data_IF_788776309409
#
_entry.id   IF_788776309409
#
_cell.length_a   1.000
_cell.length_b   1.000
_cell.length_c   1.000
_cell.angle_alpha   90.00
_cell.angle_beta   90.00
_cell.angle_gamma   90.00
#
_symmetry.space_group_name_H-M   'P 1'
#
loop_
_entity.id
_entity.type
_entity.pdbx_description
1 polymer ?
#
# COMPACT_ATOMS: atom_id res chain seq x y z
N UNK A 1 -10.85 -29.37 41.80
CA UNK A 1 -10.15 -29.62 40.75
C UNK A 1 -10.50 -28.72 39.08
N UNK A 2 -9.41 -27.81 38.85
CA UNK A 2 -9.69 -26.87 38.07
C UNK A 2 -8.61 -27.45 36.82
N UNK A 3 -8.70 -27.08 36.00
CA UNK A 3 -8.37 -27.75 34.55
C UNK A 3 -8.20 -26.84 33.86
N UNK A 4 -7.56 -25.64 33.78
CA UNK A 4 -7.30 -24.28 32.55
C UNK A 4 -6.36 -25.26 31.22
N UNK A 5 -7.07 -25.40 30.32
CA UNK A 5 -6.50 -25.51 29.04
C UNK A 5 -5.41 -23.99 28.53
N UNK A 6 -4.42 -24.43 28.54
CA UNK A 6 -3.39 -23.57 27.65
C UNK A 6 -4.43 -23.70 26.26
N UNK A 7 -4.76 -22.68 25.15
CA UNK A 7 -4.37 -22.89 24.00
C UNK A 7 -3.36 -22.07 22.75
N UNK A 8 -2.40 -23.10 22.44
CA UNK A 8 -1.52 -22.65 21.59
C UNK A 8 -1.55 -21.22 20.50
N UNK A 9 -0.41 -20.96 20.56
CA UNK A 9 -0.04 -19.83 19.86
C UNK A 9 0.57 -20.18 18.39
N UNK A 10 0.03 -21.38 18.45
CA UNK A 10 1.15 -22.10 16.74
C UNK A 10 0.56 -21.74 15.19
N UNK A 11 0.00 -20.70 15.22
CA UNK A 11 -0.41 -20.31 13.85
C UNK A 11 0.29 -18.98 13.11
N UNK A 12 0.99 -18.65 13.85
CA UNK A 12 1.73 -17.37 12.73
C UNK A 12 3.37 -18.12 12.30
N UNK A 13 4.14 -19.45 12.99
CA UNK A 13 5.23 -19.91 12.67
C UNK A 13 4.96 -20.78 11.24
N UNK A 14 3.86 -21.41 11.09
CA UNK A 14 3.41 -22.64 10.60
C UNK A 14 3.35 -22.12 9.07
N UNK A 15 2.47 -20.35 8.91
CA UNK A 15 2.59 -19.33 7.89
C UNK A 15 3.89 -19.00 7.76
N UNK A 16 4.50 -18.56 8.17
CA UNK A 16 6.03 -17.72 8.19
C UNK A 16 6.69 -19.23 7.56
N UNK A 17 6.46 -20.52 7.75
CA UNK A 17 7.75 -21.81 7.29
C UNK A 17 6.80 -22.20 5.95
N UNK A 18 5.29 -21.92 5.07
CA UNK A 18 5.10 -21.80 4.31
C UNK A 18 5.64 -21.04 3.25
N UNK A 19 5.58 -19.26 4.16
CA UNK A 19 5.84 -17.96 3.01
C UNK A 19 7.29 -18.52 2.44
N UNK A 20 8.39 -18.89 3.81
CA UNK A 20 9.60 -19.05 3.25
C UNK A 20 10.32 -20.34 2.43
N UNK A 21 9.35 -21.17 2.05
CA UNK A 21 9.25 -22.34 1.06
C UNK A 21 8.73 -22.05 0.03
N UNK A 22 7.98 -21.28 -0.42
CA UNK A 22 7.47 -20.64 -1.44
C UNK A 22 8.00 -19.46 -2.32
N UNK A 23 9.51 -18.72 -1.82
CA UNK A 23 10.15 -18.12 -2.48
C UNK A 23 11.81 -18.71 -2.57
N UNK A 24 11.83 -18.92 -3.49
CA UNK A 24 13.21 -19.43 -4.24
C UNK A 24 13.87 -17.52 -4.14
N UNK A 25 14.87 -17.69 -3.14
CA UNK A 25 15.69 -16.02 -4.11
C UNK A 25 15.66 -16.22 -5.56
N UNK A 26 15.04 -14.81 -5.61
CA UNK A 26 15.37 -14.47 -7.11
C UNK A 26 16.75 -15.05 -7.82
N UNK A 27 16.59 -15.94 -8.89
CA UNK A 27 17.76 -15.86 -9.66
C UNK A 27 18.63 -15.02 -10.19
N UNK A 28 20.00 -14.41 -9.68
CA UNK A 28 20.48 -13.48 -10.14
C UNK A 28 20.99 -13.95 -11.97
N UNK A 29 19.78 -13.07 -12.47
CA UNK A 29 20.21 -12.70 -13.86
C UNK A 29 21.65 -12.25 -14.04
N UNK A 30 22.56 -12.97 -13.97
CA UNK A 30 24.10 -12.63 -14.73
C UNK A 30 23.75 -12.29 -16.18
N UNK A 31 23.74 -11.32 -16.29
CA UNK A 31 23.88 -10.48 -18.12
C UNK A 31 25.28 -10.40 -18.51
N UNK A 32 25.93 -12.27 -18.97
CA UNK A 32 26.78 -12.21 -20.04
C UNK A 32 26.26 -12.70 -21.44
N UNK A 33 26.15 -12.21 -22.69
CA UNK A 33 25.77 -12.36 -23.72
C UNK A 33 26.02 -13.80 -24.15
N UNK A 34 25.77 -14.41 -24.48
CA UNK A 34 25.51 -15.66 -25.54
C UNK A 34 24.40 -16.89 -24.92
N UNK A 35 23.35 -17.15 -26.14
CA UNK A 35 22.43 -18.78 -25.90
C UNK A 35 22.07 -19.04 -24.72
N UNK A 36 20.53 -18.79 -24.69
CA UNK A 36 19.50 -19.57 -23.77
C UNK A 36 19.42 -20.70 -23.98
N UNK A 37 19.76 -21.94 -23.18
CA UNK A 37 19.77 -23.17 -23.36
C UNK A 37 19.12 -23.62 -22.48
N UNK A 38 18.21 -24.15 -22.57
CA UNK A 38 16.86 -24.65 -21.31
C UNK A 38 17.47 -26.67 -21.20
N UNK A 39 18.23 -26.80 -20.06
CA UNK A 39 18.40 -27.99 -19.73
C UNK A 39 17.91 -28.27 -18.58
N UNK A 40 16.49 -29.57 -18.70
CA UNK A 40 15.94 -29.84 -18.05
C UNK A 40 16.98 -31.11 -17.01
N UNK A 41 16.78 -30.86 -15.35
CA UNK A 41 17.63 -31.54 -14.66
C UNK A 41 16.99 -32.53 -14.33
N UNK A 42 16.99 -33.98 -14.48
CA UNK A 42 16.49 -34.90 -13.47
C UNK A 42 17.30 -34.67 -11.96
N UNK A 43 16.10 -35.61 -11.11
CA UNK A 43 16.52 -35.60 -9.51
C UNK A 43 17.75 -36.25 -9.05
N UNK A 44 18.71 -35.54 -9.04
CA UNK A 44 19.91 -36.17 -8.20
C UNK A 44 20.43 -35.51 -6.56
N UNK A 45 20.71 -35.63 -5.63
CA UNK A 45 21.14 -35.46 -4.31
C UNK A 45 22.37 -34.44 -4.61
N UNK A 46 22.36 -33.43 -3.87
CA UNK A 46 23.87 -32.99 -4.26
C UNK A 46 24.17 -32.63 -2.79
N UNK A 47 25.23 -32.74 -2.47
CA UNK A 47 26.09 -32.41 -0.98
C UNK A 47 26.16 -31.14 -0.99
N UNK A 48 26.18 -30.80 -0.06
CA UNK A 48 26.44 -28.92 0.21
C UNK A 48 27.99 -28.83 0.47
N UNK A 49 28.75 -28.16 -0.71
CA UNK A 49 30.18 -27.46 -0.67
C UNK A 49 29.79 -26.26 -0.26
N UNK A 50 29.35 -25.29 1.00
CA UNK A 50 29.44 -23.94 1.61
C UNK A 50 30.96 -23.46 1.46
N UNK A 51 32.03 -22.78 1.18
CA UNK A 51 32.78 -22.08 1.16
C UNK A 51 32.81 -21.18 2.66
N UNK A 52 33.53 -21.52 3.57
CA UNK A 52 33.69 -20.68 4.64
C UNK A 52 34.01 -19.06 4.43
N UNK A 53 32.89 -18.71 4.66
CA UNK A 53 32.79 -17.47 5.19
C UNK A 53 32.93 -16.81 6.70
N UNK A 54 34.11 -16.19 6.30
CA UNK A 54 34.67 -15.53 7.79
C UNK A 54 33.55 -14.54 8.75
N UNK A 55 33.76 -15.01 9.35
CA UNK A 55 32.78 -14.51 11.30
C UNK A 55 33.54 -12.84 11.13
N UNK A 56 33.45 -12.14 10.01
CA UNK A 56 33.33 -10.84 10.81
C UNK A 56 32.07 -10.24 11.48
N UNK A 57 32.27 -9.84 12.87
CA UNK A 57 30.86 -9.43 13.75
C UNK A 57 30.69 -7.71 12.64
N UNK A 58 29.74 -8.25 11.94
CA UNK A 58 29.09 -6.94 11.35
C UNK A 58 28.17 -6.77 12.66
N UNK A 59 28.48 -5.80 13.66
CA UNK A 59 27.37 -4.83 14.76
C UNK A 59 26.71 -4.27 13.94
N UNK A 60 25.32 -4.23 13.94
CA UNK A 60 24.57 -2.91 12.61
C UNK A 60 24.73 -1.52 13.65
N UNK A 61 25.26 -0.64 12.53
CA UNK A 61 25.28 0.65 13.25
C UNK A 61 24.08 0.95 13.80
N UNK A 62 24.24 1.58 15.01
CA UNK A 62 23.30 2.56 15.54
C UNK A 62 22.74 3.69 15.00
N UNK A 63 21.33 3.41 14.00
CA UNK A 63 20.88 4.44 13.56
C UNK A 63 19.53 4.83 14.19
N UNK A 64 18.92 4.61 15.18
CA UNK A 64 17.54 4.12 15.74
C UNK A 64 17.21 5.12 16.06
N UNK A 65 17.89 6.15 16.83
CA UNK A 65 17.53 7.31 17.70
C UNK A 65 17.01 8.34 17.24
N UNK A 66 17.46 9.38 16.46
CA UNK A 66 17.09 10.43 15.79
C UNK A 66 16.07 10.48 14.73
N UNK A 67 15.67 9.45 13.52
CA UNK A 67 14.53 9.50 12.70
C UNK A 67 13.20 9.24 13.63
N UNK A 68 13.52 8.02 14.59
CA UNK A 68 11.99 7.60 15.36
C UNK A 68 11.66 9.13 16.70
N UNK A 69 12.73 10.15 17.12
CA UNK A 69 12.34 10.54 17.86
C UNK A 69 11.40 11.98 16.57
N UNK A 70 11.44 12.19 15.90
CA UNK A 70 10.57 13.22 14.70
C UNK A 70 9.32 12.45 14.39
N UNK A 71 9.60 10.92 14.32
CA UNK A 71 8.09 9.91 13.78
C UNK A 71 7.54 10.12 14.99
N UNK A 72 7.86 10.04 16.19
CA UNK A 72 7.51 10.13 17.35
C UNK A 72 6.63 11.41 17.65
N UNK A 73 7.06 12.74 17.22
CA UNK A 73 7.00 14.03 17.65
C UNK A 73 5.67 14.74 16.19
N UNK A 74 5.54 13.38 14.81
CA UNK A 74 4.23 14.08 14.19
C UNK A 74 3.45 12.82 14.54
N UNK A 75 3.77 11.97 15.03
CA UNK A 75 2.04 10.84 15.40
C UNK A 75 1.36 11.30 17.04
N UNK A 76 2.28 12.21 17.55
CA UNK A 76 1.52 13.05 18.71
C UNK A 76 0.67 14.43 18.56
N UNK A 77 0.80 14.82 17.25
CA UNK A 77 0.15 15.67 16.61
C UNK A 77 -0.99 15.56 15.67
N UNK A 78 -0.75 14.17 15.19
CA UNK A 78 -1.97 13.60 14.81
C UNK A 78 -2.83 12.99 15.49
N UNK A 79 -2.61 12.94 16.74
CA UNK A 79 -3.24 12.40 18.20
C UNK A 79 -4.42 13.31 18.66
N UNK A 80 -4.21 14.23 18.52
CA UNK A 80 -5.14 15.80 19.16
C UNK A 80 -6.67 15.68 18.93
N UNK A 81 -6.92 14.74 18.07
CA UNK A 81 -8.37 14.69 17.66
C UNK A 81 -9.05 14.02 18.60
N UNK A 82 -8.71 12.95 19.41
CA UNK A 82 -9.63 11.96 20.67
C UNK A 82 -9.93 13.18 21.73
N UNK A 83 -9.61 14.44 22.17
CA UNK A 83 -10.05 14.78 23.38
C UNK A 83 -10.99 16.14 23.15
N UNK A 84 -12.41 15.50 22.66
CA UNK A 84 -13.42 16.37 22.76
C UNK A 84 -14.74 15.60 23.35
N UNK A 85 -15.09 15.44 24.62
CA UNK A 85 -16.05 14.50 24.82
C UNK A 85 -17.37 15.99 25.13
N UNK A 86 -18.51 15.47 24.46
CA UNK A 86 -20.24 16.22 24.81
C UNK A 86 -20.04 17.34 25.19
N UNK A 87 -20.62 18.55 24.00
CA UNK A 87 -21.92 18.86 24.34
C UNK A 87 -22.04 19.62 22.93
N UNK A 88 -22.97 19.02 22.08
CA UNK A 88 -23.06 19.51 20.41
C UNK A 88 -24.46 20.85 20.87
N UNK A 89 -23.23 21.89 21.20
CA UNK A 89 -24.21 23.20 20.74
C UNK A 89 -23.92 23.73 19.24
N UNK A 90 -24.96 23.74 18.48
CA UNK A 90 -24.65 23.81 17.45
C UNK A 90 -23.82 25.35 17.29
N UNK A 91 -22.42 25.50 16.96
CA UNK A 91 -21.56 26.93 16.48
C UNK A 91 -22.10 27.54 15.58
N UNK A 92 -21.95 28.67 15.55
CA UNK A 92 -22.58 29.36 14.43
C UNK A 92 -20.59 29.23 13.33
N UNK A 93 -21.73 28.89 11.62
CA UNK A 93 -20.54 28.37 10.50
C UNK A 93 -19.29 29.26 10.91
N UNK A 94 -18.54 29.31 11.64
CA UNK A 94 -16.35 29.76 11.48
C UNK A 94 -16.28 29.25 9.76
N UNK A 95 -15.57 30.26 9.61
CA UNK A 95 -15.26 30.49 8.20
C UNK A 95 -13.98 28.90 7.75
N UNK A 96 -14.87 28.21 7.58
CA UNK A 96 -14.04 26.07 7.61
C UNK A 96 -12.83 26.58 6.48
N UNK A 97 -12.64 27.08 5.78
CA UNK A 97 -12.18 27.86 3.97
C UNK A 97 -10.61 27.98 4.81
N UNK A 98 -10.33 28.45 5.85
CA UNK A 98 -9.03 29.12 6.31
C UNK A 98 -8.25 28.40 6.97
N UNK A 99 -8.65 27.05 8.13
CA UNK A 99 -8.20 26.38 8.80
C UNK A 99 -8.29 24.99 7.79
N UNK A 100 -8.77 24.56 6.73
CA UNK A 100 -8.36 23.60 5.88
C UNK A 100 -7.34 23.92 4.86
N UNK A 101 -7.23 24.75 4.64
CA UNK A 101 -5.63 25.28 3.75
C UNK A 101 -4.49 25.21 4.78
N UNK A 102 -4.57 25.24 6.10
CA UNK A 102 -3.26 25.11 7.18
C UNK A 102 -3.25 23.35 7.10
N UNK A 103 -4.33 22.93 7.48
CA UNK A 103 -4.08 20.98 7.32
C UNK A 103 -3.53 20.48 6.01
N UNK A 104 -3.86 21.16 4.91
CA UNK A 104 -3.20 19.73 3.77
C UNK A 104 -1.68 20.68 3.67
N UNK A 105 -1.37 21.59 4.00
CA UNK A 105 0.10 22.41 4.19
C UNK A 105 0.75 21.66 5.44
N UNK A 106 0.41 21.21 6.11
CA UNK A 106 1.15 20.50 7.33
C UNK A 106 1.45 19.05 6.66
N UNK A 107 0.40 18.63 5.96
CA UNK A 107 0.15 17.08 5.58
C UNK A 107 1.71 16.88 4.68
N UNK A 108 1.55 17.94 3.42
CA UNK A 108 2.61 17.96 2.65
C UNK A 108 3.78 18.44 3.02
N UNK A 109 4.11 19.56 4.15
CA UNK A 109 5.36 19.59 4.68
C UNK A 109 5.98 18.12 5.74
N UNK A 110 5.09 17.37 6.10
CA UNK A 110 5.55 15.96 6.65
C UNK A 110 5.90 15.38 5.63
N UNK A 111 5.59 15.42 4.06
CA UNK A 111 5.71 14.15 3.61
C UNK A 111 7.17 14.37 2.78
N UNK A 112 7.43 15.97 2.84
CA UNK A 112 8.48 16.70 2.55
C UNK A 112 9.42 16.02 3.57
N UNK A 113 9.67 16.11 4.86
CA UNK A 113 10.55 15.96 5.82
C UNK A 113 10.43 14.58 5.60
N UNK A 114 9.65 13.68 5.34
CA UNK A 114 9.99 12.00 5.25
C UNK A 114 10.58 11.86 4.55
N UNK A 115 10.92 12.30 2.90
CA UNK A 115 11.38 12.48 1.70
C UNK A 115 12.90 12.29 2.63
N UNK A 116 12.84 13.90 2.49
CA UNK A 116 14.83 14.52 2.90
C UNK A 116 15.33 13.28 4.00
N UNK A 117 14.34 12.95 5.12
CA UNK A 117 15.12 12.12 5.92
C UNK A 117 15.81 10.65 5.43
N UNK A 118 14.67 10.01 4.37
CA UNK A 118 15.29 8.92 3.45
C UNK A 118 16.49 9.35 2.65
N UNK A 119 15.94 10.60 2.56
CA UNK A 119 17.74 10.93 1.49
C UNK A 119 18.44 11.16 2.26
N UNK A 120 18.53 11.59 3.56
CA UNK A 120 19.64 11.67 4.17
C UNK A 120 20.56 10.66 4.47
N UNK A 121 20.29 9.35 3.95
CA UNK A 121 20.85 8.05 4.42
C UNK A 121 21.72 7.24 3.58
N UNK A 122 23.32 7.33 4.07
CA UNK A 122 23.69 8.04 2.66
C UNK A 122 24.34 5.85 1.89
N UNK A 123 23.29 5.11 2.39
CA UNK A 123 24.03 3.72 2.39
C UNK A 123 22.73 3.01 2.04
N UNK A 124 22.07 3.98 1.32
CA UNK A 124 20.31 3.37 0.66
C UNK A 124 21.21 2.53 -0.84
N UNK A 125 20.61 1.67 -0.95
CA UNK A 125 20.51 1.39 -2.61
C UNK A 125 19.37 2.09 -3.46
N UNK A 126 19.84 3.21 -4.44
CA UNK A 126 18.72 4.03 -4.98
C UNK A 126 19.22 3.53 -6.77
N UNK A 127 19.39 2.07 -6.86
CA UNK A 127 18.91 1.28 -8.70
C UNK A 127 17.29 1.21 -8.31
N UNK A 128 16.73 1.90 -9.16
CA UNK A 128 15.47 2.04 -10.01
C UNK A 128 14.51 0.81 -9.92
N UNK A 129 13.68 0.58 -9.24
CA UNK A 129 12.29 -0.56 -9.08
C UNK A 129 11.50 -0.17 -10.41
N UNK A 130 10.84 -1.04 -10.54
CA UNK A 130 10.11 -1.08 -11.42
C UNK A 130 8.57 -0.79 -11.06
N UNK A 131 8.34 -1.80 -9.76
CA UNK A 131 6.88 -2.03 -9.10
C UNK A 131 7.42 -2.05 -8.04
N UNK A 132 5.99 -1.18 -6.97
CA UNK A 132 6.03 -1.58 -5.53
C UNK A 132 4.89 -2.10 -5.25
N UNK A 133 4.65 -3.09 -4.21
CA UNK A 133 3.33 -4.51 -3.95
C UNK A 133 3.62 -4.02 -2.50
N UNK A 134 2.57 -2.92 -1.93
CA UNK A 134 2.14 -3.14 -0.53
C UNK A 134 1.20 -3.91 -0.29
N UNK A 135 1.21 -4.71 0.98
CA UNK A 135 0.31 -5.78 1.47
C UNK A 135 0.39 -7.06 0.44
N UNK A 136 1.74 -7.23 -0.09
CA UNK A 136 1.35 -8.32 -1.47
C UNK A 136 0.76 -9.59 -1.17
N UNK A 137 0.94 -9.70 0.21
CA UNK A 137 0.13 -10.80 0.32
C UNK A 137 0.93 -12.60 -0.42
N UNK A 138 -0.07 -12.94 -1.03
CA UNK A 138 1.00 -13.86 -1.76
C UNK A 138 1.59 -13.46 -2.95
N UNK A 139 1.87 -12.29 -3.25
CA UNK A 139 2.84 -11.28 -4.18
C UNK A 139 2.18 -11.52 -5.72
N UNK A 140 0.46 -11.99 -5.72
CA UNK A 140 0.05 -12.39 -6.89
C UNK A 140 0.91 -11.00 -8.45
N UNK A 141 0.45 -9.81 -7.47
CA UNK A 141 1.00 -8.62 -8.63
C UNK A 141 2.66 -8.32 -9.10
N UNK A 142 3.33 -9.04 -7.88
CA UNK A 142 4.39 -8.90 -7.80
C UNK A 142 4.85 -10.06 -8.44
N UNK A 143 4.57 -11.15 -8.79
CA UNK A 143 4.78 -12.03 -9.63
C UNK A 143 4.47 -12.19 -11.00
N UNK A 144 3.35 -11.21 -11.50
CA UNK A 144 2.74 -10.71 -12.76
C UNK A 144 4.13 -9.55 -13.22
N UNK A 145 4.56 -8.89 -12.09
CA UNK A 145 5.31 -8.07 -12.96
C UNK A 145 6.98 -8.45 -13.27
N UNK A 146 7.08 -9.96 -12.08
CA UNK A 146 8.12 -10.24 -12.55
C UNK A 146 8.46 -11.51 -13.81
N UNK A 147 7.45 -11.99 -14.03
CA UNK A 147 6.91 -12.62 -15.39
C UNK A 147 6.72 -11.61 -16.04
N UNK A 148 6.88 -10.13 -16.51
CA UNK A 148 6.73 -9.30 -17.46
C UNK A 148 8.27 -8.43 -17.99
N UNK A 149 9.68 -9.32 -17.02
CA UNK A 149 10.87 -8.54 -16.68
C UNK A 149 11.34 -7.69 -16.20
N UNK A 150 10.42 -6.80 -14.87
CA UNK A 150 10.61 -5.66 -14.39
C UNK A 150 11.02 -6.31 -13.00
N UNK A 151 11.27 -5.15 -12.39
CA UNK A 151 11.89 -4.96 -11.20
C UNK A 151 11.03 -4.80 -10.22
N UNK A 152 10.35 -5.80 -9.63
CA UNK A 152 9.63 -5.33 -8.57
C UNK A 152 9.60 -5.89 -7.18
N UNK A 153 9.00 -5.20 -6.30
CA UNK A 153 9.35 -5.29 -4.44
C UNK A 153 8.04 -5.79 -4.04
N UNK A 154 7.81 -6.83 -3.72
CA UNK A 154 6.95 -6.89 -2.24
C UNK A 154 7.25 -6.38 -1.10
N UNK A 155 6.18 -5.87 -0.57
CA UNK A 155 6.15 -5.24 0.83
C UNK A 155 5.35 -5.83 1.50
N UNK A 156 5.58 -6.55 2.40
CA UNK A 156 5.12 -7.46 3.59
C UNK A 156 5.72 -8.43 4.78
N UNK A 157 4.62 -8.26 5.50
CA UNK A 157 5.85 -8.49 7.45
C UNK A 157 6.17 -9.75 6.83
N UNK A 158 5.51 -10.61 5.97
CA UNK A 158 5.83 -12.07 6.45
C UNK A 158 6.84 -12.27 5.28
N UNK A 159 6.97 -11.46 4.76
CA UNK A 159 8.18 -11.29 3.46
C UNK A 159 9.73 -10.96 4.00
N UNK A 160 9.49 -9.90 4.89
CA UNK A 160 10.55 -8.95 5.01
C UNK A 160 10.52 -8.80 6.63
N UNK A 161 9.65 -9.26 7.58
CA UNK A 161 9.47 -9.24 9.25
C UNK A 161 9.26 -7.57 9.32
N UNK A 162 10.06 -7.24 10.38
CA UNK A 162 10.00 -5.84 10.93
C UNK A 162 10.14 -4.49 10.18
N UNK A 163 11.33 -4.54 9.08
CA UNK A 163 11.73 -4.01 8.27
C UNK A 163 10.63 -3.58 7.08
N UNK A 164 9.59 -4.47 6.94
CA UNK A 164 8.21 -4.60 6.29
C UNK A 164 7.13 -4.50 7.07
N UNK A 165 7.14 -4.30 8.09
CA UNK A 165 6.21 -4.01 9.06
C UNK A 165 5.26 -2.76 8.85
N UNK A 166 4.27 -2.30 7.79
CA UNK A 166 4.32 -1.02 8.05
C UNK A 166 3.38 -0.26 8.64
N UNK A 167 3.26 -0.88 10.05
CA UNK A 167 2.63 0.00 11.58
C UNK A 167 4.09 0.69 12.23
N UNK A 168 5.01 -0.16 11.87
CA UNK A 168 6.00 0.22 12.67
C UNK A 168 6.67 1.46 11.52
N UNK A 169 7.51 1.99 12.87
CA UNK A 169 8.13 3.66 11.93
C UNK A 169 9.02 3.01 10.78
N UNK A 170 9.86 1.99 11.26
CA UNK A 170 10.83 1.77 10.43
C UNK A 170 10.57 1.08 8.97
N UNK A 171 9.58 0.05 9.56
CA UNK A 171 8.96 -0.49 7.75
C UNK A 171 8.47 0.71 7.23
N UNK A 172 7.19 1.42 7.88
CA UNK A 172 6.88 2.73 6.87
C UNK A 172 8.13 3.80 6.44
N UNK A 173 9.31 3.56 7.26
CA UNK A 173 10.27 4.75 5.99
C UNK A 173 10.65 3.37 5.26
N UNK A 174 10.57 2.37 4.94
CA UNK A 174 11.32 1.33 4.24
C UNK A 174 10.51 1.46 2.94
N UNK A 175 8.94 1.66 3.48
CA UNK A 175 7.73 1.80 2.38
C UNK A 175 8.39 3.03 1.76
N UNK A 176 8.29 4.32 2.28
CA UNK A 176 8.45 5.71 1.59
C UNK A 176 9.96 5.34 0.82
N UNK A 177 10.90 4.70 0.95
CA UNK A 177 11.93 4.50 0.46
C UNK A 177 11.86 3.92 -1.22
N UNK A 178 11.08 2.84 -0.65
CA UNK A 178 10.38 1.98 -2.00
C UNK A 178 9.51 2.69 -3.11
N UNK A 179 8.73 3.43 -2.54
CA UNK A 179 7.91 4.52 -3.45
C UNK A 179 8.89 5.43 -3.93
N UNK A 180 9.87 6.06 -3.62
CA UNK A 180 10.87 7.15 -4.00
C UNK A 180 11.88 6.66 -4.69
N UNK A 181 12.18 5.06 -4.51
CA UNK A 181 12.75 4.60 -5.54
C UNK A 181 12.08 4.10 -6.36
N UNK A 182 11.07 3.92 -6.70
CA UNK A 182 10.13 3.68 -7.73
C UNK A 182 10.25 4.71 -9.16
N UNK A 183 10.93 3.90 -10.20
CA UNK A 183 11.56 5.25 -11.09
C UNK A 183 10.18 6.05 -11.78
N UNK A 184 10.21 7.14 -12.54
CA UNK A 184 8.83 7.91 -12.89
C UNK A 184 8.36 7.10 -14.15
N UNK A 185 6.90 7.09 -13.86
CA UNK A 185 5.83 5.99 -14.87
C UNK A 185 6.26 4.38 -14.46
N UNK A 186 6.76 4.28 -12.96
CA UNK A 186 6.84 3.10 -12.42
C UNK A 186 5.54 2.81 -12.07
N UNK A 187 5.21 1.67 -11.23
CA UNK A 187 3.59 0.77 -10.95
C UNK A 187 4.08 0.75 -9.37
N UNK A 188 2.77 1.12 -8.76
CA UNK A 188 2.71 1.06 -7.63
C UNK A 188 1.25 0.89 -7.09
N UNK A 189 1.24 -0.64 -6.15
CA UNK A 189 0.02 -1.53 -5.74
C UNK A 189 -0.46 -0.95 -4.31
N UNK A 190 -1.31 -0.49 -3.44
CA UNK A 190 -1.64 -0.68 -2.08
C UNK A 190 -3.06 -1.37 -1.66
N UNK A 191 -2.61 -1.90 -1.15
CA UNK A 191 -3.61 -2.90 -0.78
C UNK A 191 -3.89 -3.46 0.72
N UNK A 192 -4.27 -1.72 1.44
CA UNK A 192 -4.27 -1.95 2.96
C UNK A 192 -5.52 -2.95 3.67
N UNK A 193 -5.00 -3.24 4.41
CA UNK A 193 -6.03 -4.52 5.61
C UNK A 193 -7.18 -3.79 5.70
N UNK A 194 -8.26 -4.29 4.89
CA UNK A 194 -10.05 -3.95 4.76
C UNK A 194 -10.62 -4.39 5.96
N UNK A 195 -10.08 -5.41 6.91
CA UNK A 195 -10.40 -6.56 7.66
C UNK A 195 -11.24 -5.16 8.87
N UNK A 196 -11.00 -3.70 9.17
CA UNK A 196 -11.52 -3.41 10.36
C UNK A 196 -12.15 -2.06 9.43
N UNK A 197 -12.80 -2.49 8.08
CA UNK A 197 -13.79 -1.52 6.91
C UNK A 197 -14.56 -1.98 6.67
N UNK A 198 -14.89 -2.75 6.73
CA UNK A 198 -15.78 -3.43 6.11
C UNK A 198 -16.82 -3.76 6.44
N UNK A 199 -18.36 -3.40 6.26
CA UNK A 199 -19.85 -3.82 6.55
C UNK A 199 -19.90 -5.02 7.99
N UNK A 200 -18.83 -6.41 7.45
CA UNK A 200 -18.58 -6.86 8.81
C UNK A 200 -17.98 -6.83 9.93
N UNK A 201 -17.39 -5.42 9.69
CA UNK A 201 -16.82 -5.65 11.24
C UNK A 201 -17.24 -4.07 11.92
N UNK A 202 -18.25 -3.46 11.31
CA UNK A 202 -18.46 -1.88 11.75
C UNK A 202 -19.32 -2.23 13.02
N UNK A 203 -20.00 -3.08 13.69
CA UNK A 203 -20.37 -3.51 14.49
C UNK A 203 -19.39 -3.82 16.03
N UNK A 204 -18.68 -4.28 15.47
CA UNK A 204 -17.40 -4.42 16.88
C UNK A 204 -15.83 -3.25 16.42
N UNK A 205 -16.07 -2.57 15.41
CA UNK A 205 -15.08 -1.51 15.32
C UNK A 205 -15.28 -0.21 15.72
N UNK A 206 -17.08 -0.03 15.96
CA UNK A 206 -17.79 1.07 16.13
C UNK A 206 -17.67 2.24 14.62
N UNK A 207 -17.22 1.98 13.81
CA UNK A 207 -16.76 2.86 12.37
C UNK A 207 -18.86 3.29 11.67
N UNK A 208 -18.72 4.48 11.29
CA UNK A 208 -19.88 4.74 10.20
C UNK A 208 -19.20 6.04 9.56
N UNK A 209 -19.80 6.15 8.60
CA UNK A 209 -19.46 7.53 7.97
C UNK A 209 -18.92 8.43 8.23
N UNK A 210 -20.07 8.61 9.31
CA UNK A 210 -19.92 10.14 10.43
C UNK A 210 -18.73 9.58 11.67
N UNK A 211 -18.43 8.80 11.89
CA UNK A 211 -17.75 8.07 13.16
C UNK A 211 -16.43 6.87 12.19
N UNK A 212 -15.95 7.87 11.70
CA UNK A 212 -15.07 7.15 10.47
C UNK A 212 -13.35 6.37 11.52
N UNK A 213 -13.23 6.59 12.35
CA UNK A 213 -12.30 6.41 13.53
C UNK A 213 -12.63 5.45 14.51
N UNK A 214 -13.83 5.08 14.20
CA UNK A 214 -14.26 3.76 15.05
C UNK A 214 -13.91 3.89 17.06
N UNK A 215 -13.69 2.91 17.55
CA UNK A 215 -13.40 3.14 18.92
C UNK A 215 -12.28 3.23 18.88
N UNK A 216 -11.65 4.16 19.94
CA UNK A 216 -10.06 4.20 20.16
C UNK A 216 -8.91 3.05 21.20
N UNK A 217 -10.29 2.46 22.10
CA UNK A 217 -9.46 1.04 22.70
C UNK A 217 -9.33 -0.07 22.24
N UNK A 218 -9.50 -0.32 20.73
CA UNK A 218 -9.22 -1.51 19.64
C UNK A 218 -7.51 -1.12 19.02
N UNK A 219 -6.79 -1.31 19.71
CA UNK A 219 -5.46 -1.93 18.42
C UNK A 219 -5.54 -2.04 17.00
N UNK A 220 -6.33 -2.81 16.56
CA UNK A 220 -6.99 -3.15 15.38
C UNK A 220 -7.28 -2.16 14.54
N UNK A 221 -8.37 -1.55 14.81
CA UNK A 221 -8.77 -0.15 14.77
C UNK A 221 -7.78 0.69 14.60
N UNK A 222 -6.77 0.84 15.45
CA UNK A 222 -5.85 1.88 15.67
C UNK A 222 -4.66 1.67 14.36
N UNK A 223 -4.30 0.43 14.50
CA UNK A 223 -3.73 -0.17 12.98
C UNK A 223 -4.19 -0.21 11.63
N UNK A 224 -5.70 0.14 11.58
CA UNK A 224 -6.57 0.09 10.62
C UNK A 224 -6.68 1.73 10.55
N UNK A 225 -6.60 2.72 11.11
CA UNK A 225 -6.01 3.86 10.93
C UNK A 225 -4.88 4.56 10.27
N UNK A 226 -4.39 3.72 10.70
CA UNK A 226 -2.49 4.08 10.44
C UNK A 226 -2.32 3.64 9.01
N UNK A 227 -3.00 2.15 8.71
CA UNK A 227 -2.54 1.92 7.54
C UNK A 227 -3.17 3.10 6.11
N UNK A 228 -4.64 3.56 6.86
CA UNK A 228 -5.00 4.84 5.60
C UNK A 228 -3.91 5.64 5.55
N UNK A 229 -4.07 6.30 6.91
CA UNK A 229 -3.08 7.66 6.82
C UNK A 229 -1.96 7.17 6.03
N UNK A 230 -1.21 5.94 6.46
CA UNK A 230 0.44 5.84 5.54
C UNK A 230 -0.08 5.64 3.96
N UNK A 231 -1.18 4.86 3.60
CA UNK A 231 -1.34 4.79 2.52
C UNK A 231 -1.44 5.94 1.50
N UNK A 232 -2.37 7.12 2.32
CA UNK A 232 -2.84 8.08 1.69
C UNK A 232 -1.60 8.88 1.76
N UNK A 233 -0.26 8.69 2.15
CA UNK A 233 0.94 9.27 2.17
C UNK A 233 1.94 8.94 0.97
N UNK A 234 1.68 7.48 1.00
CA UNK A 234 2.10 6.56 -0.56
C UNK A 234 1.85 7.18 -1.64
N UNK A 235 0.92 7.61 -1.48
CA UNK A 235 -0.27 7.43 -2.93
C UNK A 235 -0.17 9.57 -3.72
N UNK A 236 -0.03 9.92 -2.62
CA UNK A 236 0.40 11.63 -2.81
C UNK A 236 2.10 10.94 -3.03
N UNK A 237 2.85 10.67 -2.31
CA UNK A 237 4.61 10.72 -2.96
C UNK A 237 4.10 9.74 -4.52
N UNK A 238 3.43 8.72 -4.13
CA UNK A 238 3.64 8.10 -5.98
C UNK A 238 2.81 9.19 -7.01
N UNK A 239 2.09 9.72 -6.69
CA UNK A 239 1.70 10.71 -7.66
C UNK A 239 2.14 11.77 -7.97
N UNK A 240 3.08 12.42 -6.84
CA UNK A 240 4.53 13.24 -7.15
C UNK A 240 5.54 13.33 -8.00
N UNK A 241 5.81 11.85 -8.00
CA UNK A 241 7.00 10.73 -8.94
C UNK A 241 6.06 10.55 -10.17
N UNK A 242 4.93 10.79 -10.52
CA UNK A 242 3.99 10.56 -11.79
C UNK A 242 4.28 8.94 -12.09
N UNK A 243 4.29 8.01 -10.79
CA UNK A 243 3.90 6.56 -10.69
C UNK A 243 2.67 6.35 -10.87
N UNK A 244 2.37 5.61 -12.01
CA UNK A 244 1.00 4.46 -11.92
C UNK A 244 0.66 4.07 -10.99
N UNK A 245 -0.19 4.72 -10.15
CA UNK A 245 -0.06 4.08 -8.68
C UNK A 245 -2.17 3.52 -8.38
N UNK A 246 -1.98 2.76 -8.45
CA UNK A 246 -3.88 1.75 -7.80
C UNK A 246 -3.63 2.21 -6.22
N UNK A 247 -4.59 1.94 -5.07
CA UNK A 247 -5.32 1.80 -4.34
C UNK A 247 -6.53 0.89 -4.12
N UNK A 248 -6.23 -0.68 -3.48
CA UNK A 248 -7.11 -1.26 -3.77
C UNK A 248 -7.88 -1.38 -2.53
N UNK A 249 -9.27 -1.49 -2.46
CA UNK A 249 -10.09 -1.89 -1.74
C UNK A 249 -11.75 -2.35 -2.06
N UNK A 250 -12.20 -3.27 -0.64
CA UNK A 250 -13.52 -4.15 -1.56
C UNK A 250 -14.38 -2.54 -1.26
N UNK A 251 -15.76 -2.88 -1.52
CA UNK A 251 -17.08 -1.98 -1.95
C UNK A 251 -17.53 -2.08 -1.33
N UNK A 252 -17.54 -2.57 -0.35
CA UNK A 252 -18.33 -2.24 1.48
C UNK A 252 -17.03 -1.94 2.59
N UNK A 253 -16.22 -1.38 1.65
CA UNK A 253 -14.92 -0.46 2.72
C UNK A 253 -15.52 0.84 2.79
N UNK A 254 -15.29 1.68 4.39
CA UNK A 254 -15.83 2.78 4.43
C UNK A 254 -14.41 3.85 4.51
N UNK A 255 -13.36 2.94 4.27
CA UNK A 255 -12.20 3.60 3.98
C UNK A 255 -11.50 5.13 3.60
N UNK A 256 -12.68 5.21 2.62
CA UNK A 256 -12.92 6.41 1.37
C UNK A 256 -13.04 7.80 2.97
N UNK A 257 -13.88 6.92 3.71
CA UNK A 257 -14.54 8.50 4.32
C UNK A 257 -13.26 8.76 5.85
N UNK A 258 -12.26 8.17 5.84
CA UNK A 258 -11.19 8.03 6.72
C UNK A 258 -10.36 9.97 6.53
N UNK A 259 -10.04 10.66 7.71
CA UNK A 259 -10.18 11.67 7.21
C UNK A 259 -8.95 12.20 6.25
N UNK A 260 -7.54 11.51 6.71
CA UNK A 260 -6.56 11.41 5.66
C UNK A 260 -6.67 10.55 4.19
N UNK A 261 -7.56 9.91 4.10
CA UNK A 261 -8.36 9.16 2.82
C UNK A 261 -8.60 10.53 1.70
N UNK A 262 -9.49 11.47 2.54
CA UNK A 262 -10.61 12.59 2.20
C UNK A 262 -9.51 13.47 1.85
N UNK A 263 -8.57 13.80 3.11
CA UNK A 263 -7.32 15.06 2.70
C UNK A 263 -6.52 14.69 1.43
N UNK A 264 -6.13 13.19 0.96
CA UNK A 264 -5.55 12.90 -0.30
C UNK A 264 -6.98 12.95 -1.25
N UNK A 265 -7.59 12.52 -1.54
CA UNK A 265 -9.13 12.72 -2.61
C UNK A 265 -8.87 14.62 -2.97
N UNK A 266 -8.62 15.11 -1.79
CA UNK A 266 -8.69 16.32 -2.54
C UNK A 266 -7.44 17.03 -2.91
N UNK A 267 -5.91 16.58 -2.75
CA UNK A 267 -5.06 17.03 -3.38
C UNK A 267 -5.08 16.41 -4.87
N UNK A 268 -5.29 15.37 -4.99
CA UNK A 268 -5.49 14.36 -6.35
C UNK A 268 -6.66 14.38 -6.85
N UNK A 269 -6.40 14.16 -8.07
CA UNK A 269 -7.72 13.75 -9.12
C UNK A 269 -7.35 12.57 -8.89
N UNK A 270 -8.59 12.05 -8.54
CA UNK A 270 -9.02 10.78 -8.27
C UNK A 270 -9.82 9.87 -8.85
N UNK A 271 -9.81 8.93 -10.00
CA UNK A 271 -10.74 8.33 -10.55
C UNK A 271 -11.15 6.89 -9.69
N UNK A 272 -11.99 6.37 -9.76
CA UNK A 272 -12.64 5.03 -9.18
C UNK A 272 -12.92 4.36 -10.22
N UNK A 273 -12.63 2.70 -10.41
CA UNK A 273 -13.01 1.89 -11.14
C UNK A 273 -13.59 0.66 -10.13
N UNK A 274 -14.30 0.16 -10.19
CA UNK A 274 -15.33 -0.44 -9.76
C UNK A 274 -15.25 -1.69 -10.84
N UNK A 275 -15.16 -3.02 -10.17
CA UNK A 275 -15.31 -4.37 -10.99
C UNK A 275 -15.05 -5.68 -9.59
N UNK A 276 -16.17 -6.65 -10.11
CA UNK A 276 -15.71 -7.48 -9.15
C UNK A 276 -14.51 -8.86 -9.47
N UNK A 277 -14.18 -8.85 -8.54
CA UNK A 277 -13.07 -9.80 -8.61
C UNK A 277 -13.16 -11.28 -9.45
N UNK A 278 -13.62 -11.64 -9.24
CA UNK A 278 -14.27 -13.17 -10.20
C UNK A 278 -14.24 -12.49 -11.76
N UNK A 279 -14.39 -11.46 -12.31
CA UNK A 279 -13.56 -11.16 -13.66
C UNK A 279 -12.33 -11.58 -13.75
N UNK A 280 -11.52 -12.06 -13.05
CA UNK A 280 -10.36 -11.72 -12.57
C UNK A 280 -9.63 -13.21 -12.40
N UNK A 281 -10.56 -14.03 -11.99
CA UNK A 281 -9.99 -15.50 -12.13
C UNK A 281 -10.41 -15.70 -10.43
N UNK A 282 -11.36 -14.76 -9.90
CA UNK A 282 -11.47 -15.17 -8.31
C UNK A 282 -12.67 -16.32 -8.48
N UNK A 283 -12.49 -17.15 -7.35
CA UNK A 283 -13.59 -18.32 -6.81
C UNK A 283 -14.48 -17.17 -6.28
N UNK A 284 -14.56 -16.27 -5.62
CA UNK A 284 -15.51 -15.43 -4.91
C UNK A 284 -16.02 -14.32 -6.11
N UNK A 285 -17.29 -13.98 -6.00
CA UNK A 285 -17.68 -12.58 -6.10
C UNK A 285 -17.88 -11.47 -5.36
N UNK A 286 -15.78 -10.98 -5.06
CA UNK A 286 -16.03 -9.60 -4.50
C UNK A 286 -15.16 -8.82 -5.23
N UNK A 287 -16.78 -8.25 -5.15
CA UNK A 287 -16.93 -6.66 -5.45
C UNK A 287 -15.63 -5.36 -4.64
N UNK A 288 -15.37 -4.92 -5.63
CA UNK A 288 -13.88 -4.40 -5.45
C UNK A 288 -14.00 -2.63 -6.15
N UNK A 289 -13.12 -1.87 -5.55
CA UNK A 289 -12.78 -0.54 -6.01
C UNK A 289 -11.27 -0.23 -6.59
N UNK A 290 -10.73 0.03 -7.13
CA UNK A 290 -9.59 1.00 -7.30
C UNK A 290 -9.79 2.00 -7.51
N UNK A 291 -8.50 2.89 -6.36
CA UNK A 291 -8.28 4.09 -7.00
C UNK A 291 -7.10 4.88 -7.41
N UNK A 292 -7.33 5.35 -8.20
CA UNK A 292 -5.59 6.31 -9.54
C UNK A 292 -6.31 7.58 -10.04
N UNK A 293 -4.96 7.80 -9.80
CA UNK A 293 -5.03 9.22 -10.87
C UNK A 293 -4.67 9.03 -12.11
N UNK A 294 -4.67 7.89 -13.14
CA UNK A 294 -4.52 7.30 -14.03
C UNK A 294 -5.48 7.02 -14.66
N UNK A 295 -6.04 7.27 -16.03
CA UNK A 295 -7.21 6.99 -17.32
C UNK A 295 -6.65 5.74 -17.51
N UNK A 296 -5.68 5.08 -17.56
CA UNK A 296 -5.14 4.08 -18.22
C UNK A 296 -5.76 3.10 -17.12
N UNK A 297 -6.22 3.12 -15.85
CA UNK A 297 -6.73 1.72 -14.87
C UNK A 297 -8.03 1.45 -15.85
N UNK A 298 -8.52 2.02 -16.50
CA UNK A 298 -9.71 2.01 -17.06
C UNK A 298 -9.45 0.62 -18.12
N UNK A 299 -8.73 0.29 -18.59
CA UNK A 299 -8.25 -0.63 -19.52
C UNK A 299 -7.96 -1.91 -19.27
N UNK A 300 -7.94 -1.98 -17.63
CA UNK A 300 -7.92 -3.27 -16.43
C UNK A 300 -9.83 -3.94 -17.11
N UNK A 301 -10.15 -2.97 -17.21
CA UNK A 301 -11.86 -4.11 -17.96
C UNK A 301 -11.58 -4.60 -18.91
N UNK A 302 -10.93 -4.47 -19.84
CA UNK A 302 -10.65 -5.12 -21.14
C UNK A 302 -9.98 -6.57 -21.23
N UNK A 303 -9.11 -6.67 -19.89
CA UNK A 303 -8.34 -8.13 -19.49
C UNK A 303 -9.67 -8.64 -18.72
N UNK A 304 -10.94 -8.35 -18.33
CA UNK A 304 -12.02 -9.37 -17.93
C UNK A 304 -12.24 -10.91 -18.45
N UNK A 305 -11.96 -12.11 -17.68
CA UNK A 305 -12.14 -13.16 -18.22
C UNK A 305 -13.80 -13.26 -18.51
N UNK A 306 -14.13 -14.19 -19.17
CA UNK A 306 -15.34 -14.64 -19.27
C UNK A 306 -16.10 -15.27 -18.24
N UNK A 307 -17.70 -15.24 -18.19
CA UNK A 307 -18.19 -15.63 -16.72
C UNK A 307 -18.06 -17.04 -16.28
N UNK A 308 -17.18 -17.11 -15.29
CA UNK A 308 -17.11 -18.23 -15.00
C UNK A 308 -18.07 -18.61 -14.22
N UNK A 309 -19.12 -19.78 -14.01
CA UNK A 309 -20.20 -20.31 -12.97
C UNK A 309 -19.05 -20.19 -11.32
N UNK A 310 -19.58 -19.16 -10.70
CA UNK A 310 -18.77 -19.39 -9.04
C UNK A 310 -19.81 -20.07 -8.51
N UNK A 311 -19.07 -21.08 -7.66
CA UNK A 311 -19.68 -22.02 -6.23
C UNK A 311 -20.42 -20.98 -5.48
N UNK A 312 -21.38 -21.07 -4.74
CA UNK A 312 -21.73 -20.43 -3.68
C UNK A 312 -20.69 -20.77 -2.48
N UNK A 313 -19.86 -19.35 -2.16
CA UNK A 313 -18.73 -19.83 -1.27
C UNK A 313 -19.46 -19.31 0.13
N UNK A 314 -19.37 -19.87 0.89
CA UNK A 314 -20.22 -19.44 2.56
C UNK A 314 -19.12 -18.04 2.92
N UNK A 315 -18.69 -17.02 2.42
CA UNK A 315 -18.26 -15.75 2.42
C UNK A 315 -18.84 -15.26 4.00
N UNK A 316 -19.97 -14.88 4.34
CA UNK A 316 -20.82 -14.72 5.05
C UNK A 316 -21.90 -15.21 6.04
N UNK A 317 -21.89 -15.43 6.94
CA UNK A 317 -22.69 -16.23 8.24
C UNK A 317 -23.61 -15.09 8.64
N UNK A 318 -25.18 -15.26 8.09
CA UNK A 318 -26.02 -14.42 9.58
C UNK A 318 -26.37 -15.69 10.11
N UNK A 319 -27.06 -14.84 11.45
CA UNK A 319 -27.38 -15.73 12.71
C UNK A 319 -28.51 -14.67 13.87
N UNK A 320 -29.10 -15.14 14.34
CA UNK A 320 -29.63 -14.42 15.12
C UNK A 320 -29.25 -14.56 16.79
N UNK A 321 -28.48 -13.40 17.38
CA UNK A 321 -28.20 -13.47 18.74
C UNK A 321 -29.11 -13.91 19.42
N UNK A 322 -28.86 -14.05 21.30
CA UNK A 322 -29.96 -14.75 22.12
C UNK A 322 -30.61 -13.33 22.08
N UNK A 323 -30.86 -12.18 22.05
CA UNK A 323 -31.24 -11.05 22.02
C UNK A 323 -32.50 -10.65 21.05
N UNK A 324 -32.33 -11.61 19.89
CA UNK A 324 -33.36 -12.00 19.09
C UNK A 324 -32.33 -11.01 18.13
N UNK A 325 -31.51 -10.31 17.85
CA UNK A 325 -30.82 -9.03 17.23
C UNK A 325 -30.03 -10.03 15.56
N UNK A 326 -30.25 -9.49 14.55
CA UNK A 326 -30.01 -10.01 13.20
C UNK A 326 -28.16 -9.54 13.53
N UNK A 327 -27.22 -10.74 12.91
CA UNK A 327 -25.12 -10.70 13.30
C UNK A 327 -25.31 -11.36 12.04
N UNK A 328 -23.85 -10.61 12.03
CA UNK A 328 -23.15 -11.30 10.69
C UNK A 328 -21.87 -11.23 11.31
N UNK A 329 -20.96 -12.75 11.31
CA UNK A 329 -19.69 -13.24 11.00
C UNK A 329 -18.96 -13.64 9.54
N UNK A 330 -17.83 -13.28 9.19
CA UNK A 330 -16.83 -14.57 8.66
C UNK A 330 -17.39 -15.60 8.26
N UNK A 331 -17.48 -16.23 7.12
CA UNK A 331 -18.07 -17.41 6.85
C UNK A 331 -16.77 -18.57 6.55
N UNK A 332 -16.57 -19.83 6.89
CA UNK A 332 -15.34 -20.55 6.40
C UNK A 332 -14.75 -20.05 5.04
N UNK A 333 -15.33 -19.69 4.25
CA UNK A 333 -14.53 -19.36 3.21
C UNK A 333 -13.79 -17.79 3.19
N UNK A 334 -14.14 -17.31 3.77
CA UNK A 334 -13.89 -15.66 4.24
C UNK A 334 -12.17 -14.99 3.39
N UNK A 335 -11.23 -16.33 4.85
CA UNK A 335 -9.99 -15.69 4.29
C UNK A 335 -9.76 -16.09 2.95
N UNK A 336 -10.25 -17.11 2.19
CA UNK A 336 -9.92 -17.38 0.87
C UNK A 336 -9.78 -16.18 -0.24
N UNK A 337 -10.78 -15.36 0.10
CA UNK A 337 -10.69 -13.96 -0.57
C UNK A 337 -9.93 -13.12 -0.68
N UNK A 338 -8.93 -13.42 0.16
CA UNK A 338 -7.92 -12.04 0.62
C UNK A 338 -7.04 -12.15 -0.33
N UNK A 339 -6.96 -13.23 -1.19
CA UNK A 339 -5.57 -13.40 -1.64
C UNK A 339 -6.33 -13.02 -3.30
N UNK A 340 -5.41 -11.98 -4.15
CA UNK A 340 -5.50 -11.89 -5.49
C UNK A 340 -5.19 -13.30 -6.08
N UNK A 341 -5.90 -12.93 -7.31
CA UNK A 341 -6.14 -14.50 -8.26
C UNK A 341 -4.89 -13.80 -9.10
N UNK A 342 -4.41 -14.81 -9.55
CA UNK A 342 -2.84 -14.65 -10.29
C UNK A 342 -3.34 -13.70 -11.76
N UNK A 343 -4.66 -14.00 -12.24
CA UNK A 343 -5.00 -13.45 -13.37
C UNK A 343 -5.10 -11.72 -13.40
N UNK A 344 -5.83 -11.29 -11.89
CA UNK A 344 -5.83 -9.97 -11.53
C UNK A 344 -4.07 -9.59 -11.97
N UNK A 345 -3.25 -10.20 -10.93
CA UNK A 345 -2.13 -9.37 -11.27
C UNK A 345 -0.97 -9.67 -12.92
N UNK A 346 -1.62 -10.67 -13.77
CA UNK A 346 -1.36 -10.52 -14.91
C UNK A 346 -1.83 -9.22 -15.92
N UNK A 347 -3.47 -9.30 -15.49
CA UNK A 347 -4.07 -8.10 -16.26
C UNK A 347 -3.57 -6.53 -15.67
N UNK A 348 -3.21 -6.58 -14.08
CA UNK A 348 -2.65 -5.15 -14.27
C UNK A 348 -1.62 -4.73 -14.60
N UNK A 349 -0.55 -6.24 -14.90
CA UNK A 349 0.90 -5.95 -15.67
C UNK A 349 0.78 -5.73 -16.90
N UNK A 350 -0.50 -6.33 -17.43
CA UNK A 350 -0.64 -6.33 -19.40
C UNK A 350 -1.11 -4.33 -19.67
N UNK A 351 -1.92 -4.36 -19.02
CA UNK A 351 -2.88 -2.64 -18.76
C UNK A 351 -1.29 -2.01 -18.48
N UNK A 352 -0.14 -2.29 -17.53
CA UNK A 352 0.83 -0.90 -17.49
C UNK A 352 1.77 -1.53 -18.35
N UNK A 353 1.79 -2.47 -19.33
CA UNK A 353 2.72 -2.56 -20.19
C UNK A 353 2.22 -2.08 -21.31
N UNK A 354 1.17 -2.29 -21.76
CA UNK A 354 0.55 -1.32 -22.99
C UNK A 354 0.47 -0.24 -22.81
N UNK A 355 0.75 0.58 -21.45
CA UNK A 355 0.69 1.98 -21.57
C UNK A 355 2.04 2.44 -21.01
N UNK A 356 2.94 1.84 -21.09
CA UNK A 356 4.10 1.98 -20.29
C UNK A 356 4.68 3.42 -21.22
N UNK A 357 4.86 3.57 -22.25
CA UNK A 357 5.43 4.71 -23.24
C UNK A 357 5.03 5.60 -22.70
N UNK A 358 3.26 5.88 -22.67
CA UNK A 358 2.41 7.17 -22.43
C UNK A 358 2.90 7.42 -21.15
N UNK A 359 2.73 6.74 -19.90
CA UNK A 359 2.33 6.60 -18.87
C UNK A 359 4.55 7.51 -17.90
N UNK A 360 5.36 6.73 -19.15
CA UNK A 360 6.80 7.58 -18.60
C UNK A 360 6.58 8.70 -19.54
N UNK A 361 6.43 9.11 -20.37
CA UNK A 361 6.16 10.30 -21.02
C UNK A 361 5.21 11.36 -20.37
N UNK A 362 4.40 11.00 -19.97
CA UNK A 362 3.51 12.05 -18.97
C UNK A 362 4.42 12.49 -17.58
N UNK A 363 4.81 11.30 -16.98
CA UNK A 363 5.59 11.57 -15.67
C UNK A 363 6.81 12.55 -15.85
N UNK A 364 7.68 11.93 -16.80
CA UNK A 364 9.09 13.38 -17.53
C UNK A 364 8.46 14.12 -17.68
N UNK A 365 7.09 14.82 -19.10
CA UNK A 365 6.48 15.86 -18.97
C UNK A 365 6.21 16.83 -17.50
N UNK A 366 5.39 15.87 -16.63
CA UNK A 366 5.03 16.58 -15.12
C UNK A 366 6.62 17.08 -14.70
N UNK A 367 7.13 16.23 -14.26
CA UNK A 367 8.12 16.46 -13.54
C UNK A 367 8.88 17.60 -14.11
N UNK A 368 9.40 17.79 -15.69
CA UNK A 368 9.90 18.62 -16.21
C UNK A 368 8.98 19.89 -15.91
N UNK A 369 7.79 20.30 -15.96
CA UNK A 369 7.07 21.54 -15.98
C UNK A 369 7.26 22.00 -14.45
N UNK A 370 6.98 20.98 -13.52
CA UNK A 370 7.36 21.21 -11.98
C UNK A 370 8.55 21.73 -11.65
N UNK A 371 9.89 21.13 -12.48
CA UNK A 371 11.05 22.11 -12.22
C UNK A 371 11.07 23.51 -12.78
N UNK A 372 10.86 23.76 -14.39
CA UNK A 372 11.01 24.64 -14.97
C UNK A 372 9.89 26.03 -13.85
N UNK A 373 8.84 25.70 -13.61
CA UNK A 373 8.10 26.71 -12.87
C UNK A 373 9.17 26.52 -11.17
N UNK A 374 9.88 26.07 -11.28
CA UNK A 374 10.06 26.42 -9.75
C UNK A 374 9.36 26.17 -8.67
N UNK A 375 8.20 25.37 -8.91
CA UNK A 375 7.00 24.88 -7.88
C UNK A 375 6.25 25.73 -8.00
N UNK A 376 6.41 26.61 -8.80
CA UNK A 376 4.76 27.70 -9.07
C UNK A 376 3.64 26.77 -9.06
N UNK A 377 2.45 26.75 -8.26
CA UNK A 377 1.47 26.47 -9.01
C UNK A 377 0.90 26.69 -10.24
N UNK A 378 0.87 25.43 -10.53
CA UNK A 378 -0.48 25.99 -11.83
C UNK A 378 -1.53 26.02 -11.01
N UNK A 379 -2.47 27.37 -11.55
CA UNK A 379 -3.12 27.68 -11.32
C UNK A 379 -4.51 26.74 -11.66
N UNK A 380 -4.12 26.26 -12.72
CA UNK A 380 -5.23 25.09 -13.81
C UNK A 380 -5.55 23.95 -12.68
N UNK A 381 -6.75 24.30 -12.53
CA UNK A 381 -7.60 23.30 -11.30
C UNK A 381 -7.47 21.62 -11.81
N UNK A 382 -7.34 21.73 -12.67
CA UNK A 382 -7.36 19.90 -13.50
C UNK A 382 -5.65 19.73 -13.79
N UNK A 383 -4.68 20.24 -13.45
CA UNK A 383 -3.07 19.77 -13.23
C UNK A 383 -3.12 19.50 -12.16
N UNK A 384 -2.28 18.47 -11.55
CA UNK A 384 -1.83 17.76 -10.48
C UNK A 384 -0.47 18.57 -9.85
N UNK A 385 -0.22 20.21 -9.55
CA UNK A 385 -0.03 20.95 -9.34
C UNK A 385 0.03 21.93 -8.38
N UNK A 386 -1.22 22.10 -7.56
CA UNK A 386 -1.80 22.69 -6.73
C UNK A 386 -1.26 22.89 -5.15
N UNK A 387 -0.14 21.51 -4.81
CA UNK A 387 -0.21 20.94 -3.64
C UNK A 387 2.05 21.19 -4.02
N UNK A 388 2.45 21.32 -4.98
CA UNK A 388 3.64 21.71 -4.94
C UNK A 388 4.38 22.65 -4.35
N UNK A 389 3.88 23.66 -4.50
CA UNK A 389 4.39 24.74 -3.67
C UNK A 389 4.12 24.84 -2.23
N UNK A 390 3.11 24.43 -1.58
CA UNK A 390 3.22 24.76 0.10
C UNK A 390 4.20 23.46 0.33
N UNK A 391 4.28 22.95 -0.24
CA UNK A 391 5.35 21.31 0.02
C UNK A 391 6.60 21.47 0.50
N UNK A 392 7.09 22.46 -0.48
CA UNK A 392 8.90 22.94 -0.04
C UNK A 392 9.54 21.54 -0.80
N UNK A 393 8.97 20.66 -1.49
CA UNK A 393 9.39 19.32 -2.31
C UNK A 393 10.38 19.83 -3.32
N UNK A 394 11.22 21.39 -3.58
CA UNK A 394 12.01 21.31 -4.81
C UNK A 394 13.22 20.88 -4.70
N UNK A 395 13.60 20.42 -2.96
CA UNK A 395 14.80 19.51 -2.96
C UNK A 395 14.44 18.05 -3.10
N UNK A 396 13.24 17.68 -3.38
CA UNK A 396 13.06 16.50 -3.79
C UNK A 396 12.89 15.92 -5.19
N UNK A 397 12.70 16.59 -5.80
CA UNK A 397 11.95 16.98 -7.21
C UNK A 397 13.62 17.17 -8.17
N UNK A 398 14.31 18.21 -7.44
CA UNK A 398 15.44 18.33 -7.98
C UNK A 398 16.79 17.12 -7.59
N UNK A 399 16.46 16.47 -6.60
CA UNK A 399 17.07 15.13 -7.06
C UNK A 399 16.48 14.24 -7.82
N UNK A 400 15.26 14.06 -7.73
CA UNK A 400 14.71 13.25 -8.89
C UNK A 400 15.10 13.53 -9.96
N UNK A 401 14.61 14.57 -10.66
CA UNK A 401 15.06 14.85 -11.91
C UNK A 401 16.47 15.14 -11.95
N UNK A 402 17.20 15.25 -11.37
CA UNK A 402 18.52 15.07 -11.81
C UNK A 402 19.40 13.51 -12.08
N UNK A 403 18.38 12.94 -11.96
CA UNK A 403 18.84 11.58 -12.61
C UNK A 403 17.89 11.33 -14.10
#
# INVERSE_FOLDING_TARGET
MSTTKQAKSASATEQAKSARALYPRAPYVSHKAGKISYVHHKAGKIRTLCPPQSRRNLRAPYVHHKAITVFHFLERRTSFGQRVGHKLHLLPPTDTSCEFGKNIQLLVEVIALLATLVFSCPNLDWSPIDHLETFAGQCAVTKAEWQAGRKAVPFEILVGGDCMDFCSPAGFANAVYQTLRTSPGGGALHAPVCSTWVFMSRGSTLRSPTRPLGRGDSQKVADGNLHVARCAVLCILAAAKGIFWLLEQPSTSIMETHPSFQKMLKILHVRKLIFDMKDFGANTQKRTILYSSHEEVDDLLLHKHPRKRCHSKEMVIRYTDSSGKSRCKGGRDLKMSQTYPREFGHALSAVRTKNLKKIKAKAKKFLRDAKVKGGEVDRNRRSNAHWVKHAKLMPVFEYLAGR
#
